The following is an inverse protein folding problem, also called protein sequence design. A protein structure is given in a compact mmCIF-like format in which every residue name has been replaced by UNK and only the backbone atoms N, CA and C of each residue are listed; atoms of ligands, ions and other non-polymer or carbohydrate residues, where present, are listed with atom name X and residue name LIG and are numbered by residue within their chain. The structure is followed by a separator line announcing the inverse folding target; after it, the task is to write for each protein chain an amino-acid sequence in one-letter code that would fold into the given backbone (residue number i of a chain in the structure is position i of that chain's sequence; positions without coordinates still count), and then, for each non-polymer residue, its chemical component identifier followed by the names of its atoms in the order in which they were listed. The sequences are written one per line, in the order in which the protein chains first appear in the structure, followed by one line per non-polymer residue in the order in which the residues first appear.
data_IF_115650642698
#
_entry.id   IF_115650642698
#
_cell.length_a   1.000
_cell.length_b   1.000
_cell.length_c   1.000
_cell.angle_alpha   90.00
_cell.angle_beta   90.00
_cell.angle_gamma   90.00
#
_symmetry.space_group_name_H-M   'P 1'
#
loop_
_entity.id
_entity.type
_entity.pdbx_description
1 polymer ?
#
# COMPACT_ATOMS: atom_id res chain seq x y z
N UNK A 1 12.75 -1.72 15.56
CA UNK A 1 11.35 -2.48 15.03
C UNK A 1 11.62 -2.57 13.26
N UNK A 2 12.53 -2.85 12.82
CA UNK A 2 13.13 -2.86 11.80
C UNK A 2 13.61 -4.71 10.99
N UNK A 3 13.63 -5.58 12.20
CA UNK A 3 13.31 -7.27 11.79
C UNK A 3 12.47 -7.71 11.67
N UNK A 4 11.09 -6.78 12.07
CA UNK A 4 10.05 -7.85 11.77
C UNK A 4 9.41 -7.54 10.79
N UNK A 5 10.43 -6.63 9.30
CA UNK A 5 9.49 -6.83 8.29
C UNK A 5 11.04 -6.95 7.22
N UNK A 6 11.51 -8.04 6.82
CA UNK A 6 12.72 -8.05 6.00
C UNK A 6 12.44 -7.70 4.61
N UNK A 7 13.39 -7.21 3.63
CA UNK A 7 12.91 -6.42 2.36
C UNK A 7 12.83 -7.24 1.42
N UNK A 8 12.92 -8.83 2.01
CA UNK A 8 12.51 -9.81 0.82
C UNK A 8 11.56 -10.94 1.39
N UNK A 9 10.54 -10.58 1.19
CA UNK A 9 9.15 -11.50 1.54
C UNK A 9 9.00 -12.68 1.19
N UNK A 10 10.23 -13.06 0.12
CA UNK A 10 10.44 -14.65 -0.65
C UNK A 10 11.40 -15.49 0.29
N UNK A 11 11.97 -14.75 0.89
CA UNK A 11 13.38 -15.01 1.76
C UNK A 11 12.17 -16.30 2.83
N UNK A 12 11.13 -16.00 3.09
CA UNK A 12 10.50 -16.00 4.59
C UNK A 12 10.95 -15.77 5.41
N UNK A 13 10.25 -16.32 6.74
CA UNK A 13 11.17 -15.91 7.96
C UNK A 13 12.05 -16.60 8.82
N UNK A 14 12.77 -16.52 9.69
CA UNK A 14 13.50 -17.28 10.70
C UNK A 14 12.74 -17.17 11.62
N UNK A 15 12.48 -19.10 12.31
CA UNK A 15 12.12 -18.95 13.52
C UNK A 15 12.86 -19.44 14.41
N UNK A 16 13.23 -18.82 15.67
CA UNK A 16 14.74 -19.32 16.41
C UNK A 16 14.12 -20.62 16.90
N UNK A 17 15.62 -21.29 17.43
CA UNK A 17 15.68 -22.64 17.67
C UNK A 17 14.72 -23.18 18.81
N UNK A 18 14.09 -24.23 19.19
CA UNK A 18 13.39 -24.32 20.32
C UNK A 18 14.27 -24.77 21.42
N UNK A 19 14.29 -24.50 22.48
CA UNK A 19 15.54 -24.66 23.56
C UNK A 19 14.95 -25.38 24.50
N UNK A 20 15.16 -26.86 25.15
CA UNK A 20 15.17 -27.67 25.70
C UNK A 20 16.34 -26.98 26.88
N UNK A 21 15.99 -27.01 28.48
CA UNK A 21 16.62 -26.55 29.69
C UNK A 21 16.33 -28.03 30.66
N UNK A 22 17.93 -28.03 31.16
CA UNK A 22 17.54 -29.42 31.81
C UNK A 22 18.55 -29.40 33.10
N UNK A 23 18.35 -29.30 33.96
CA UNK A 23 18.74 -29.21 35.27
C UNK A 23 19.27 -30.74 36.03
N UNK A 24 19.76 -31.34 36.29
CA UNK A 24 20.24 -32.55 37.06
C UNK A 24 21.22 -32.55 38.32
N UNK A 25 20.87 -33.26 39.04
CA UNK A 25 21.71 -33.24 40.15
C UNK A 25 23.12 -33.47 40.26
N UNK A 26 22.70 -34.85 39.39
CA UNK A 26 24.29 -35.62 39.09
C UNK A 26 24.00 -36.37 37.70
N UNK A 27 25.56 -36.07 36.96
CA UNK A 27 25.53 -36.75 35.53
C UNK A 27 25.97 -38.25 35.54
N UNK A 28 25.13 -39.15 35.43
CA UNK A 28 25.80 -40.16 35.77
C UNK A 28 25.45 -41.21 34.46
N UNK A 29 24.19 -40.94 33.70
CA UNK A 29 23.82 -41.49 32.51
C UNK A 29 22.85 -41.04 31.69
N UNK A 30 24.36 -39.64 31.16
CA UNK A 30 24.07 -38.94 30.05
C UNK A 30 24.45 -39.30 28.32
N UNK A 31 23.32 -39.41 27.87
CA UNK A 31 23.92 -39.59 26.40
C UNK A 31 23.79 -38.33 25.56
N UNK A 32 24.81 -37.40 25.70
CA UNK A 32 24.69 -36.23 24.61
C UNK A 32 24.98 -37.03 22.59
N UNK A 33 23.90 -36.39 22.19
CA UNK A 33 23.84 -36.70 20.81
C UNK A 33 24.95 -35.55 20.09
N UNK A 34 25.91 -36.31 19.18
CA UNK A 34 26.68 -35.15 19.21
C UNK A 34 26.74 -34.12 17.53
N UNK A 35 25.80 -34.81 16.94
CA UNK A 35 25.84 -34.01 15.17
C UNK A 35 24.32 -33.16 14.88
N UNK A 36 23.63 -33.16 15.68
CA UNK A 36 22.59 -32.33 14.91
C UNK A 36 22.04 -31.45 16.34
N UNK A 37 22.35 -31.39 17.45
CA UNK A 37 22.14 -29.91 18.85
C UNK A 37 22.96 -29.50 18.91
N UNK A 38 23.16 -28.06 18.97
CA UNK A 38 23.81 -27.32 19.87
C UNK A 38 23.41 -27.31 21.64
N UNK A 39 24.30 -28.76 21.94
CA UNK A 39 24.82 -28.67 23.16
C UNK A 39 25.09 -27.78 23.99
N UNK A 40 24.70 -26.77 25.19
CA UNK A 40 25.46 -26.14 25.92
C UNK A 40 25.40 -26.95 27.49
N UNK A 41 26.22 -27.48 28.01
CA UNK A 41 26.56 -28.20 29.51
C UNK A 41 27.20 -27.60 29.78
N UNK A 42 27.06 -27.10 31.21
CA UNK A 42 27.84 -26.35 32.80
C UNK A 42 27.52 -27.46 33.57
N UNK A 43 28.96 -27.96 34.05
CA UNK A 43 29.36 -28.84 35.15
C UNK A 43 29.62 -27.88 36.54
N UNK A 44 28.87 -28.06 37.09
CA UNK A 44 28.91 -27.36 38.43
C UNK A 44 28.94 -28.64 39.74
N UNK A 45 29.97 -28.97 40.69
CA UNK A 45 29.74 -29.98 41.89
C UNK A 45 28.59 -30.97 42.02
N UNK A 46 27.19 -30.32 42.20
CA UNK A 46 26.22 -30.65 42.77
C UNK A 46 25.08 -30.53 41.44
N UNK A 47 25.19 -29.79 40.53
CA UNK A 47 24.48 -29.36 39.78
C UNK A 47 25.11 -29.39 38.24
N UNK A 48 24.47 -30.35 37.47
CA UNK A 48 24.83 -29.95 35.61
C UNK A 48 23.40 -29.48 35.01
N UNK A 49 23.81 -28.23 33.89
CA UNK A 49 22.89 -27.54 33.43
C UNK A 49 22.74 -28.11 31.94
N UNK A 50 22.28 -28.45 31.21
CA UNK A 50 21.89 -28.82 29.72
C UNK A 50 21.17 -27.95 29.22
N UNK A 51 21.48 -27.60 28.14
CA UNK A 51 20.48 -27.24 27.30
C UNK A 51 20.62 -28.08 25.83
N UNK A 52 20.00 -27.90 25.05
CA UNK A 52 19.77 -28.10 23.94
C UNK A 52 18.81 -27.52 22.70
N UNK A 53 19.57 -27.22 22.02
CA UNK A 53 18.93 -26.13 20.76
C UNK A 53 18.85 -26.92 19.53
N UNK A 54 17.79 -27.12 19.17
CA UNK A 54 17.16 -27.57 17.52
C UNK A 54 17.69 -26.61 16.56
N UNK A 55 17.75 -27.43 14.87
CA UNK A 55 17.93 -26.05 14.01
C UNK A 55 16.99 -25.43 14.07
N UNK A 56 17.08 -23.96 13.81
CA UNK A 56 16.77 -22.99 13.30
C UNK A 56 15.91 -22.87 12.23
N UNK A 57 14.31 -22.94 12.20
CA UNK A 57 13.34 -22.94 10.67
C UNK A 57 12.74 -22.27 10.05
N UNK A 58 13.64 -22.12 8.74
CA UNK A 58 12.97 -21.24 7.89
C UNK A 58 11.16 -21.31 7.44
N UNK A 59 10.47 -20.69 7.91
CA UNK A 59 8.95 -20.33 7.37
C UNK A 59 8.89 -19.81 6.50
N UNK A 60 8.61 -20.12 5.26
CA UNK A 60 8.03 -19.69 3.82
C UNK A 60 6.33 -19.33 4.66
N UNK A 61 6.19 -17.39 4.94
CA UNK A 61 4.84 -17.22 5.14
C UNK A 61 4.43 -16.95 3.53
N UNK A 62 3.08 -16.95 3.61
CA UNK A 62 2.38 -16.35 2.88
C UNK A 62 2.40 -15.04 2.34
N UNK A 63 3.67 -14.71 1.15
CA UNK A 63 3.47 -13.40 0.58
C UNK A 63 2.50 -12.51 0.74
N UNK A 64 2.25 -11.60 1.67
CA UNK A 64 1.10 -10.36 1.47
C UNK A 64 0.68 -10.08 0.20
N UNK A 65 0.10 -9.86 -0.30
CA UNK A 65 -0.93 -9.37 -1.29
C UNK A 65 -0.26 -7.92 -1.64
N UNK A 66 0.88 -7.48 -2.65
CA UNK A 66 1.10 -6.59 -2.68
C UNK A 66 0.40 -5.99 -3.57
N UNK A 67 -0.45 -6.61 -4.44
CA UNK A 67 -0.98 -6.02 -5.38
C UNK A 67 -2.55 -5.24 -4.83
N UNK A 68 -2.89 -5.46 -3.62
CA UNK A 68 -4.23 -4.45 -3.18
C UNK A 68 -3.51 -3.16 -2.83
N UNK A 69 -2.37 -2.82 -2.28
CA UNK A 69 -2.15 -1.32 -2.80
C UNK A 69 -1.95 -0.98 -3.92
N UNK A 70 -1.45 -1.78 -4.89
CA UNK A 70 -1.52 -1.32 -6.45
C UNK A 70 -3.15 -0.78 -6.89
N UNK A 71 -4.06 -2.00 -6.66
CA UNK A 71 -5.30 -1.00 -6.80
C UNK A 71 -5.84 0.21 -6.47
N UNK A 72 -5.15 0.60 -5.01
CA UNK A 72 -5.39 1.88 -4.12
C UNK A 72 -4.89 2.65 -5.17
N UNK A 73 -3.85 2.89 -4.74
CA UNK A 73 -2.91 3.86 -6.19
C UNK A 73 -3.22 4.15 -7.20
N UNK A 74 -3.87 3.29 -7.87
CA UNK A 74 -3.89 3.28 -9.56
C UNK A 74 -5.84 4.28 -9.43
N UNK A 75 -6.43 3.92 -8.19
CA UNK A 75 -7.70 4.34 -8.59
C UNK A 75 -6.99 6.02 -7.79
N UNK A 76 -6.72 6.11 -6.22
CA UNK A 76 -6.04 7.42 -6.12
C UNK A 76 -5.45 8.28 -7.21
N UNK A 77 -4.48 7.62 -8.11
CA UNK A 77 -4.08 8.24 -8.79
C UNK A 77 -5.33 9.14 -10.55
N UNK A 78 -5.73 8.16 -10.03
CA UNK A 78 -7.12 8.25 -11.20
C UNK A 78 -8.12 9.13 -11.01
N UNK A 79 -8.55 9.26 -9.59
CA UNK A 79 -8.93 10.45 -8.71
C UNK A 79 -8.57 11.43 -9.05
N UNK A 80 -7.32 12.00 -8.70
CA UNK A 80 -6.63 13.27 -8.49
C UNK A 80 -6.47 13.78 -10.13
N UNK A 81 -6.15 12.79 -11.17
CA UNK A 81 -6.84 13.09 -12.20
C UNK A 81 -7.36 13.89 -12.75
N UNK A 82 -9.03 13.20 -12.76
CA UNK A 82 -10.28 13.83 -12.28
C UNK A 82 -10.31 15.11 -12.11
N UNK A 83 -9.93 15.25 -10.58
CA UNK A 83 -10.69 16.27 -9.89
C UNK A 83 -9.84 17.27 -10.25
N UNK A 84 -8.36 17.03 -10.52
CA UNK A 84 -7.20 18.51 -10.75
C UNK A 84 -8.05 19.78 -11.84
N UNK A 85 -8.43 19.04 -13.14
CA UNK A 85 -9.04 20.25 -13.46
C UNK A 85 -10.23 20.82 -12.58
N UNK A 86 -11.48 20.36 -12.62
CA UNK A 86 -12.15 21.33 -11.97
C UNK A 86 -11.68 22.23 -10.68
N UNK A 87 -11.06 21.53 -9.74
CA UNK A 87 -10.45 22.29 -9.05
C UNK A 87 -9.43 23.80 -9.39
N UNK A 88 -8.47 22.90 -10.54
CA UNK A 88 -8.11 23.84 -10.90
C UNK A 88 -8.72 25.59 -11.15
N UNK A 89 -9.66 24.89 -12.40
CA UNK A 89 -10.73 25.84 -12.85
C UNK A 89 -11.27 26.78 -12.15
N UNK A 90 -11.68 26.41 -10.70
CA UNK A 90 -12.41 26.79 -9.35
C UNK A 90 -11.77 27.92 -8.49
N UNK A 91 -10.47 27.19 -8.36
CA UNK A 91 -9.33 28.11 -7.78
C UNK A 91 -8.68 29.35 -8.37
N UNK A 92 -7.81 28.88 -9.77
CA UNK A 92 -7.55 29.77 -10.77
C UNK A 92 -8.53 30.76 -11.44
N UNK A 93 -10.24 30.41 -11.58
CA UNK A 93 -10.91 31.27 -12.25
C UNK A 93 -11.12 32.64 -11.23
N UNK A 94 -10.69 33.81 -11.71
CA UNK A 94 -11.82 34.93 -10.95
C UNK A 94 -13.05 34.75 -11.52
N UNK A 95 -13.94 34.73 -10.23
CA UNK A 95 -15.06 35.38 -10.35
C UNK A 95 -15.86 36.73 -11.05
N UNK A 96 -15.68 36.35 -12.31
CA UNK A 96 -16.01 37.90 -13.06
C UNK A 96 -17.65 38.01 -12.72
N UNK A 97 -17.55 39.01 -11.96
CA UNK A 97 -18.71 39.24 -11.80
C UNK A 97 -19.72 39.80 -13.16
N UNK A 98 -20.64 39.48 -13.74
CA UNK A 98 -21.50 39.78 -15.02
C UNK A 98 -21.59 41.18 -14.53
N UNK A 99 -20.83 41.93 -15.38
CA UNK A 99 -21.21 43.16 -15.69
C UNK A 99 -22.48 43.08 -16.53
N UNK A 100 -23.48 43.60 -16.44
CA UNK A 100 -25.06 43.01 -17.36
C UNK A 100 -24.32 43.57 -19.21
N UNK A 101 -24.21 42.32 -19.75
CA UNK A 101 -24.03 42.45 -21.20
C UNK A 101 -24.79 41.72 -22.11
N UNK A 102 -26.45 41.28 -20.89
CA UNK A 102 -27.25 40.81 -21.67
C UNK A 102 -28.24 41.87 -22.50
N UNK A 103 -28.17 42.89 -22.56
CA UNK A 103 -28.12 43.84 -24.01
C UNK A 103 -27.33 43.19 -25.43
N UNK A 104 -26.29 42.73 -25.45
CA UNK A 104 -25.40 42.60 -26.52
C UNK A 104 -25.49 41.26 -27.41
N UNK A 105 -25.75 40.54 -26.41
CA UNK A 105 -25.45 38.91 -27.32
C UNK A 105 -27.43 38.74 -27.54
N UNK A 106 -28.24 38.83 -26.84
CA UNK A 106 -29.61 38.99 -27.55
C UNK A 106 -29.86 39.53 -28.46
N UNK A 107 -29.00 41.07 -28.67
CA UNK A 107 -29.24 41.37 -29.97
C UNK A 107 -28.62 41.27 -30.85
N UNK A 108 -27.34 40.83 -31.14
CA UNK A 108 -26.58 39.10 -32.31
C UNK A 108 -27.71 38.35 -32.37
N UNK A 109 -28.19 37.45 -31.93
CA UNK A 109 -29.02 36.25 -31.94
C UNK A 109 -30.51 36.90 -32.43
N UNK A 110 -31.36 37.75 -32.18
CA UNK A 110 -32.45 38.38 -32.56
C UNK A 110 -32.09 38.93 -34.46
N UNK A 111 -30.89 39.59 -34.04
CA UNK A 111 -30.67 40.51 -35.64
C UNK A 111 -30.46 39.41 -37.19
N UNK A 112 -29.75 37.64 -36.30
CA UNK A 112 -29.18 36.81 -37.06
C UNK A 112 -30.75 36.14 -37.63
N UNK A 113 -32.02 35.83 -36.51
CA UNK A 113 -32.96 35.36 -36.61
C UNK A 113 -34.14 36.05 -37.67
N UNK A 114 -33.91 37.39 -37.25
CA UNK A 114 -34.92 38.43 -38.25
C UNK A 114 -34.67 38.44 -39.65
N UNK A 115 -32.75 38.37 -40.37
CA UNK A 115 -32.11 38.32 -41.60
C UNK A 115 -32.40 37.39 -41.86
N UNK A 116 -32.69 35.55 -41.29
CA UNK A 116 -32.94 33.95 -42.32
C UNK A 116 -34.59 34.46 -42.09
N UNK A 117 -35.56 35.22 -41.27
CA UNK A 117 -37.09 34.68 -41.53
C UNK A 117 -37.37 35.90 -42.63
N UNK A 118 -36.16 37.17 -42.73
CA UNK A 118 -36.45 38.19 -43.78
C UNK A 118 -36.13 37.68 -45.66
N UNK A 119 -35.02 36.87 -45.55
CA UNK A 119 -34.68 35.95 -46.51
C UNK A 119 -35.97 35.13 -47.27
N UNK A 120 -36.64 34.21 -46.47
CA UNK A 120 -37.34 33.62 -46.97
C UNK A 120 -38.66 34.46 -47.35
N UNK A 121 -38.91 35.80 -47.05
CA UNK A 121 -40.23 36.33 -47.86
C UNK A 121 -39.72 36.97 -49.62
N UNK A 122 -38.36 36.90 -49.78
CA UNK A 122 -38.35 37.11 -50.96
C UNK A 122 -38.47 35.90 -52.04
N UNK A 123 -38.58 35.17 -51.60
CA UNK A 123 -39.08 33.88 -52.07
C UNK A 123 -39.94 33.10 -52.94
N UNK A 124 -41.37 34.05 -52.48
CA UNK A 124 -42.93 33.60 -52.87
C UNK A 124 -43.44 34.61 -53.84
N UNK A 125 -42.62 35.33 -54.48
CA UNK A 125 -43.38 36.20 -55.81
C UNK A 125 -42.57 35.22 -56.93
#
# INVERSE_FOLDING_TARGET
KWTEYPPDANHGVYVDAAVISIKLPSVQNVTILPNSVTSTTYYSPNVCFIRIHTESLLVSLATPDFSMPYNVICLVSTVVSLAFGPIHNLTTRRAQIPKKEDEASKKSIITRIKNFFSRKKEKKE
#
